data_IF_466145350614
#
_entry.id   IF_466145350614
#
_cell.length_a   1.000
_cell.length_b   1.000
_cell.length_c   1.000
_cell.angle_alpha   90.00
_cell.angle_beta   90.00
_cell.angle_gamma   90.00
#
_symmetry.space_group_name_H-M   'P 1'
#
loop_
_entity.id
_entity.type
_entity.pdbx_description
1 polymer ?
#
# COMPACT_ATOMS: atom_id res chain seq x y z
N UNK A 1 -16.82 0.09 -18.53
CA UNK A 1 -17.50 0.15 -17.23
C UNK A 1 -16.66 0.72 -16.02
N UNK A 2 -16.71 2.22 -15.95
CA UNK A 2 -15.56 2.31 -14.93
C UNK A 2 -16.08 1.95 -13.67
N UNK A 3 -15.10 1.37 -13.00
CA UNK A 3 -14.92 0.40 -11.56
C UNK A 3 -15.20 1.26 -10.85
N UNK A 4 -16.47 1.80 -10.21
CA UNK A 4 -16.81 2.76 -9.08
C UNK A 4 -15.51 2.43 -8.11
N UNK A 5 -14.07 3.44 -8.30
CA UNK A 5 -13.34 3.36 -6.58
C UNK A 5 -14.02 4.11 -5.54
N UNK A 6 -13.71 3.47 -4.37
CA UNK A 6 -14.31 3.75 -2.75
C UNK A 6 -13.37 5.01 -2.53
N UNK A 7 -14.27 5.82 -2.08
CA UNK A 7 -14.20 7.51 -1.52
C UNK A 7 -12.89 7.56 -0.78
N UNK A 8 -12.73 6.71 0.09
CA UNK A 8 -11.92 6.28 1.62
C UNK A 8 -9.93 5.81 0.49
N UNK A 9 -10.47 5.32 -0.40
CA UNK A 9 -9.06 4.66 -1.12
C UNK A 9 -8.80 5.24 -2.21
N UNK A 10 -9.76 5.96 -2.92
CA UNK A 10 -9.28 6.92 -4.13
C UNK A 10 -8.37 8.20 -4.89
N UNK A 11 -8.07 8.86 -3.43
CA UNK A 11 -6.70 9.53 -3.22
C UNK A 11 -5.40 8.82 -3.95
N UNK A 12 -5.40 7.42 -3.30
CA UNK A 12 -4.26 6.83 -3.57
C UNK A 12 -3.80 6.29 -4.63
N UNK A 13 -5.32 5.41 -5.21
CA UNK A 13 -5.28 5.17 -6.54
C UNK A 13 -4.91 6.06 -7.60
N UNK A 14 -5.46 7.41 -7.39
CA UNK A 14 -5.42 8.32 -7.95
C UNK A 14 -4.03 8.66 -8.18
N UNK A 15 -3.24 8.53 -7.03
CA UNK A 15 -1.88 8.99 -7.67
C UNK A 15 -0.79 7.61 -7.73
N UNK A 16 -1.53 6.72 -7.75
CA UNK A 16 -0.61 5.47 -7.73
C UNK A 16 -1.23 5.34 -9.63
N UNK A 17 -2.58 5.69 -10.09
CA UNK A 17 -2.22 5.58 -11.60
C UNK A 17 -1.91 6.95 -12.37
N UNK A 18 -1.66 8.00 -11.71
CA UNK A 18 -1.44 9.14 -11.89
C UNK A 18 0.50 9.73 -12.45
N UNK A 19 1.17 7.89 -11.82
CA UNK A 19 2.28 8.08 -11.91
C UNK A 19 2.56 7.37 -13.62
N UNK A 20 1.36 7.31 -14.87
CA UNK A 20 1.66 6.48 -15.52
C UNK A 20 2.19 5.30 -15.96
N UNK A 21 2.75 4.58 -14.69
CA UNK A 21 3.89 3.35 -14.72
C UNK A 21 2.95 2.19 -13.91
N UNK A 22 1.96 2.97 -13.37
CA UNK A 22 0.70 1.78 -12.77
C UNK A 22 -0.08 1.78 -13.12
N UNK A 23 -1.19 0.52 -13.47
CA UNK A 23 -2.25 0.30 -13.73
C UNK A 23 -3.29 0.12 -12.77
N UNK A 24 -3.76 0.54 -11.73
CA UNK A 24 -5.14 -0.22 -11.21
C UNK A 24 -5.81 -1.09 -11.64
N UNK A 25 -5.68 -2.26 -10.98
CA UNK A 25 -6.61 -3.23 -11.49
C UNK A 25 -7.81 -3.56 -10.99
N UNK A 26 -7.78 -3.12 -9.50
CA UNK A 26 -8.55 -3.49 -8.25
C UNK A 26 -8.40 -2.65 -7.00
N UNK A 27 -9.47 -2.46 -6.23
CA UNK A 27 -8.89 -1.52 -5.10
C UNK A 27 -10.19 -1.77 -3.64
N UNK A 28 -9.97 -1.76 -3.05
CA UNK A 28 -10.91 -2.23 -1.97
C UNK A 28 -10.55 -1.26 -0.85
N UNK A 29 -11.37 -0.10 -0.13
CA UNK A 29 -11.08 0.69 1.13
C UNK A 29 -11.17 -0.17 1.92
N UNK A 30 -11.57 -1.13 2.74
CA UNK A 30 -11.70 -1.59 3.68
C UNK A 30 -13.13 -1.72 4.45
N UNK A 31 -13.84 -3.10 4.37
CA UNK A 31 -15.06 -2.80 4.64
C UNK A 31 -15.16 -3.87 6.23
N UNK A 32 -15.90 -3.26 7.02
CA UNK A 32 -16.14 -4.02 8.01
C UNK A 32 -17.22 -5.26 8.07
N UNK A 33 -18.45 -5.18 7.06
CA UNK A 33 -19.54 -5.67 6.94
C UNK A 33 -18.84 -6.65 5.76
N UNK A 34 -18.68 -7.94 5.62
CA UNK A 34 -18.20 -8.74 5.17
C UNK A 34 -16.43 -9.03 5.20
N UNK A 35 -15.88 -8.39 5.81
CA UNK A 35 -14.46 -8.67 6.51
C UNK A 35 -13.49 -8.48 5.33
N UNK A 36 -13.15 -7.32 4.86
CA UNK A 36 -12.73 -7.18 3.95
C UNK A 36 -11.48 -6.03 4.04
N UNK A 37 -10.41 -6.39 4.00
CA UNK A 37 -9.23 -5.58 4.40
C UNK A 37 -8.89 -4.62 3.14
N UNK A 38 -8.28 -3.17 3.39
CA UNK A 38 -7.62 -2.60 2.30
C UNK A 38 -7.19 -2.80 1.31
N UNK A 39 -7.10 -3.06 0.30
CA UNK A 39 -6.06 -3.26 -0.88
C UNK A 39 -5.81 -2.35 -2.01
N UNK A 40 -4.63 -2.62 -2.33
CA UNK A 40 -4.66 -2.12 -4.11
C UNK A 40 -3.79 -3.39 -4.79
N UNK A 41 -5.08 -3.73 -6.01
CA UNK A 41 -4.42 -4.49 -6.70
C UNK A 41 -3.98 -3.74 -8.22
N UNK A 42 -2.70 -4.04 -8.88
CA UNK A 42 -2.21 -3.20 -9.91
C UNK A 42 -1.08 -4.04 -10.62
N UNK A 43 -0.85 -3.68 -11.83
CA UNK A 43 0.14 -3.89 -13.15
C UNK A 43 0.85 -3.01 -12.80
N UNK A 44 2.36 -3.32 -12.70
CA UNK A 44 3.16 -2.39 -13.06
C UNK A 44 4.56 -3.25 -13.35
N UNK A 45 5.70 -2.61 -13.68
CA UNK A 45 7.14 -3.30 -13.76
C UNK A 45 7.43 -4.13 -12.36
N UNK A 46 8.62 -5.06 -12.14
CA UNK A 46 8.76 -5.13 -10.82
C UNK A 46 10.03 -4.18 -10.37
N UNK A 47 10.93 -3.13 -11.04
CA UNK A 47 11.04 -2.21 -10.87
C UNK A 47 10.52 -1.41 -10.32
N UNK A 48 9.59 -0.65 -10.64
CA UNK A 48 8.50 0.26 -10.06
C UNK A 48 8.15 -0.50 -8.23
N UNK A 49 7.61 -1.66 -8.67
CA UNK A 49 6.86 -2.51 -7.66
C UNK A 49 8.02 -2.25 -6.46
N UNK A 50 9.58 -2.57 -6.87
CA UNK A 50 10.08 -2.60 -5.55
C UNK A 50 10.88 -1.35 -5.34
N UNK A 51 10.52 -0.27 -6.02
CA UNK A 51 11.32 0.68 -5.52
C UNK A 51 9.62 1.32 -4.46
N UNK A 52 8.67 1.26 -4.62
CA UNK A 52 7.37 1.57 -3.98
C UNK A 52 7.85 0.90 -2.50
N UNK A 53 8.37 -0.62 -2.73
CA UNK A 53 8.44 -1.40 -1.42
C UNK A 53 8.83 -1.13 -0.67
N UNK A 54 10.36 -0.60 -1.12
CA UNK A 54 12.14 0.29 -0.73
C UNK A 54 11.28 1.22 0.15
N UNK A 55 10.61 1.84 -0.53
CA UNK A 55 10.09 3.17 0.27
C UNK A 55 9.13 3.11 1.34
N UNK A 56 8.02 2.28 1.56
CA UNK A 56 7.37 1.90 2.01
C UNK A 56 7.83 1.13 3.66
N UNK A 57 8.31 0.01 3.45
CA UNK A 57 9.57 -0.37 4.26
C UNK A 57 10.18 0.71 4.58
N UNK A 58 11.04 1.70 4.30
CA UNK A 58 12.02 2.52 4.68
C UNK A 58 11.52 3.28 5.73
N UNK A 59 9.82 3.68 5.53
CA UNK A 59 8.98 4.84 6.12
C UNK A 59 8.10 3.94 6.86
N UNK A 60 7.61 2.33 7.39
CA UNK A 60 7.08 2.03 7.98
C UNK A 60 7.72 1.27 9.53
N UNK A 61 9.05 1.29 8.72
CA UNK A 61 10.13 0.82 10.09
C UNK A 61 11.40 2.17 10.25
N UNK A 62 11.12 2.59 10.36
CA UNK A 62 11.81 3.68 10.83
C UNK A 62 11.50 4.15 12.17
N UNK A 63 12.61 4.64 12.93
CA UNK A 63 12.17 4.58 14.58
C UNK A 63 11.06 5.78 15.09
N UNK A 64 10.75 6.85 13.86
CA UNK A 64 9.77 7.87 13.68
C UNK A 64 8.54 7.57 12.75
N UNK A 65 8.36 6.50 12.75
CA UNK A 65 6.88 6.16 11.97
C UNK A 65 5.84 6.51 12.59
N UNK A 66 5.08 7.03 11.60
CA UNK A 66 3.52 7.54 12.02
C UNK A 66 2.84 6.39 11.37
N UNK A 67 3.66 5.38 10.99
CA UNK A 67 2.33 4.06 9.99
C UNK A 67 1.90 3.26 11.45
N UNK A 68 0.07 2.79 11.55
CA UNK A 68 -0.08 2.40 12.27
C UNK A 68 -0.11 0.56 11.88
N UNK A 69 0.32 0.38 10.78
CA UNK A 69 -0.24 -0.93 9.88
C UNK A 69 1.25 -0.93 8.97
N UNK A 70 2.01 -2.16 9.20
CA UNK A 70 2.98 -2.79 8.37
C UNK A 70 2.10 -2.98 6.36
N UNK A 71 2.51 -1.90 5.99
CA UNK A 71 2.29 -2.19 4.13
C UNK A 71 3.32 -2.73 3.78
N UNK A 72 2.75 -3.67 2.85
CA UNK A 72 3.86 -4.05 2.23
C UNK A 72 3.30 -4.46 0.73
N UNK A 73 4.32 -4.66 -0.34
CA UNK A 73 3.91 -5.00 -1.66
C UNK A 73 4.25 -6.41 -2.18
N UNK A 74 2.88 -7.19 -2.21
CA UNK A 74 3.06 -8.97 -2.63
C UNK A 74 3.10 -8.81 -4.17
N UNK A 75 4.00 -9.89 -4.81
CA UNK A 75 3.93 -9.89 -6.30
C UNK A 75 2.97 -11.66 -6.69
N UNK A 76 2.30 -11.29 -7.40
CA UNK A 76 1.75 -12.79 -7.65
C UNK A 76 1.01 -12.73 -9.17
N UNK A 77 1.27 -14.10 -9.53
CA UNK A 77 0.55 -13.96 -11.16
C UNK A 77 -0.88 -14.01 -11.45
N UNK A 78 -1.72 -13.85 -11.78
CA UNK A 78 -2.77 -13.69 -11.92
C UNK A 78 -3.55 -14.75 -13.01
N UNK A 79 -4.41 -15.15 -13.67
CA UNK A 79 -5.45 -16.09 -13.95
C UNK A 79 -4.89 -16.28 -15.35
N UNK A 80 -4.38 -14.84 -16.04
CA UNK A 80 -3.65 -14.55 -17.65
C UNK A 80 -2.11 -14.94 -17.50
N UNK A 81 -1.68 -14.89 -16.24
CA UNK A 81 -0.20 -15.71 -15.99
C UNK A 81 0.21 -13.99 -16.02
N UNK A 82 0.27 -13.24 -15.96
CA UNK A 82 0.73 -11.46 -15.82
C UNK A 82 1.03 -11.78 -14.91
N UNK A 83 2.65 -10.79 -14.32
CA UNK A 83 3.20 -10.66 -12.59
C UNK A 83 2.54 -9.57 -12.67
N UNK A 84 1.87 -8.92 -11.15
CA UNK A 84 1.01 -8.31 -10.62
C UNK A 84 1.17 -8.31 -8.88
N UNK A 85 0.89 -7.16 -8.89
CA UNK A 85 1.04 -6.35 -7.50
C UNK A 85 -0.02 -6.08 -6.54
N UNK A 86 -0.03 -6.01 -5.18
CA UNK A 86 -0.99 -5.84 -4.38
C UNK A 86 -0.45 -5.15 -3.14
N UNK A 87 -0.96 -3.67 -3.15
CA UNK A 87 -0.24 -3.06 -1.99
C UNK A 87 -1.59 -3.54 -1.07
N UNK A 88 -1.03 -3.80 0.21
CA UNK A 88 -1.91 -4.39 1.50
C UNK A 88 -0.99 -4.71 2.56
N UNK A 89 -1.78 -4.76 3.92
CA UNK A 89 -1.38 -5.04 5.28
C UNK A 89 -1.73 -6.77 5.58
N UNK A 90 -0.41 -7.27 6.02
CA UNK A 90 -0.79 -8.65 6.38
C UNK A 90 -1.79 -8.79 7.83
N UNK A 91 -1.79 -7.77 8.43
CA UNK A 91 -2.00 -7.36 9.78
C UNK A 91 -3.27 -7.62 10.23
N UNK A 92 -3.69 -6.07 8.68
CA UNK A 92 -5.01 -6.53 8.28
C UNK A 92 -6.11 -6.96 7.82
N UNK A 93 -5.46 -7.96 6.68
CA UNK A 93 -5.62 -9.14 5.98
C UNK A 93 -5.95 -10.33 7.18
N UNK A 94 -5.55 -10.45 7.99
CA UNK A 94 -5.61 -11.60 8.99
C UNK A 94 -6.91 -10.89 10.18
N UNK A 95 -6.71 -9.71 10.35
CA UNK A 95 -8.22 -9.44 11.37
C UNK A 95 -9.38 -9.06 10.11
N UNK A 96 -9.25 -9.04 9.22
CA UNK A 96 -10.45 -9.24 8.27
C UNK A 96 -11.49 -10.53 8.15
N UNK A 97 -10.62 -11.45 8.30
CA UNK A 97 -11.13 -13.36 8.36
C UNK A 97 -12.29 -13.26 9.65
N UNK A 98 -11.96 -12.86 10.58
CA UNK A 98 -12.36 -12.59 11.99
C UNK A 98 -13.83 -11.33 11.72
N UNK A 99 -15.37 -12.05 11.40
CA UNK A 99 -16.21 -10.74 11.92
C UNK A 99 -16.17 -9.93 13.29
N UNK A 100 -15.91 -10.14 14.38
CA UNK A 100 -15.91 -9.49 15.24
C UNK A 100 -15.08 -8.54 15.44
N UNK A 101 -13.34 -8.93 15.01
CA UNK A 101 -11.90 -8.18 15.02
C UNK A 101 -12.36 -7.49 13.47
N UNK A 102 -13.18 -7.70 12.29
CA UNK A 102 -13.31 -6.73 11.47
C UNK A 102 -13.99 -5.39 11.57
N UNK A 103 -15.10 -5.80 12.39
CA UNK A 103 -16.05 -5.07 13.27
C UNK A 103 -15.20 -4.09 13.78
N UNK A 104 -14.35 -4.56 14.87
CA UNK A 104 -13.55 -3.63 15.95
C UNK A 104 -12.25 -2.73 14.82
N UNK A 105 -11.42 -3.39 14.37
CA UNK A 105 -10.68 -2.72 13.36
C UNK A 105 -10.86 -2.18 12.45
N UNK A 106 -11.49 -2.68 11.03
CA UNK A 106 -11.94 -1.58 10.10
C UNK A 106 -13.46 -1.31 10.60
N UNK A 107 -13.87 -1.10 11.34
CA UNK A 107 -15.43 0.09 11.59
C UNK A 107 -14.80 1.03 12.74
N UNK A 108 -14.42 0.61 13.80
CA UNK A 108 -13.95 1.52 15.13
C UNK A 108 -13.31 2.10 15.59
N UNK A 109 -11.72 1.68 14.39
CA UNK A 109 -10.57 1.87 14.53
C UNK A 109 -10.13 2.43 13.18
N UNK A 110 -11.14 2.51 12.34
CA UNK A 110 -10.59 3.05 10.70
C UNK A 110 -10.31 4.01 10.75
N UNK A 111 -10.13 5.32 11.23
CA UNK A 111 -9.25 6.30 11.92
C UNK A 111 -7.54 6.21 11.55
N UNK A 112 -7.10 5.21 11.83
CA UNK A 112 -5.70 4.62 11.80
C UNK A 112 -5.65 3.99 10.59
N UNK A 113 -6.42 3.21 9.51
CA UNK A 113 -6.51 2.80 8.30
C UNK A 113 -6.40 4.00 7.16
N UNK A 114 -7.54 5.40 7.84
CA UNK A 114 -7.34 6.56 6.71
C UNK A 114 -6.22 7.07 7.05
N UNK A 115 -5.84 7.29 8.39
CA UNK A 115 -4.35 7.85 8.52
C UNK A 115 -3.14 7.13 7.77
N UNK A 116 -2.92 6.21 7.79
CA UNK A 116 -2.42 5.23 6.84
C UNK A 116 -1.82 5.58 4.98
N UNK A 117 -3.58 5.82 4.87
CA UNK A 117 -3.70 6.11 3.26
C UNK A 117 -3.48 7.04 3.20
N UNK A 118 -3.80 7.93 3.76
CA UNK A 118 -3.43 9.24 3.90
C UNK A 118 -1.73 9.54 3.57
N UNK A 119 -1.21 9.02 4.58
CA UNK A 119 1.00 8.62 4.76
C UNK A 119 1.11 8.28 3.35
N UNK A 120 0.68 7.20 3.16
CA UNK A 120 1.02 6.46 1.80
C UNK A 120 1.04 7.16 0.76
N UNK A 121 -0.42 8.07 0.45
CA UNK A 121 -1.02 8.77 -0.94
C UNK A 121 0.37 10.21 -0.45
N UNK A 122 0.72 10.41 0.60
CA UNK A 122 1.96 11.54 0.42
C UNK A 122 3.54 10.93 0.33
N UNK A 123 3.96 9.90 0.35
CA UNK A 123 4.86 9.05 -0.07
C UNK A 123 5.08 8.40 -0.98
N UNK A 124 4.10 8.34 -1.67
CA UNK A 124 4.35 8.25 -3.34
C UNK A 124 4.01 9.34 -3.84
N UNK A 125 3.70 10.23 -3.80
CA UNK A 125 3.83 11.42 -4.35
C UNK A 125 5.16 12.33 -4.21
N UNK A 126 5.79 12.06 -3.10
CA UNK A 126 7.54 12.61 -2.38
C UNK A 126 8.31 11.62 -3.44
N UNK A 127 7.40 10.36 -3.69
CA UNK A 127 8.77 9.57 -4.81
C UNK A 127 8.67 9.93 -6.48
N UNK A 128 7.40 10.87 -6.17
CA UNK A 128 6.98 10.77 -8.19
C UNK A 128 7.92 12.68 -8.31
N UNK A 129 7.93 13.15 -7.27
CA UNK A 129 8.20 14.84 -6.98
C UNK A 129 9.83 14.64 -7.19
N UNK A 130 9.98 13.90 -6.30
CA UNK A 130 11.25 13.66 -6.34
C UNK A 130 12.00 13.10 -7.51
N UNK A 131 11.59 12.53 -8.59
CA UNK A 131 12.14 12.14 -9.81
C UNK A 131 12.79 12.85 -10.72
N UNK A 132 14.06 13.68 -9.61
CA UNK A 132 15.19 14.30 -9.89
C UNK A 132 16.28 14.38 -8.94
N UNK A 133 16.61 13.17 -8.86
CA UNK A 133 17.90 13.13 -8.07
C UNK A 133 17.60 12.78 -6.64
N UNK A 134 17.62 11.38 -6.47
CA UNK A 134 17.28 10.95 -4.76
C UNK A 134 18.79 11.47 -4.10
N UNK A 135 18.46 12.54 -2.92
CA UNK A 135 19.86 12.38 -2.17
C UNK A 135 19.90 11.05 -1.77
N UNK A 136 20.92 10.62 -1.42
CA UNK A 136 21.02 9.23 -0.59
C UNK A 136 20.94 9.94 1.38
N UNK A 137 19.62 10.10 1.44
CA UNK A 137 19.83 10.08 2.96
C UNK A 137 19.87 8.79 3.58
N UNK A 138 20.83 8.65 4.34
CA UNK A 138 21.33 8.21 4.99
C UNK A 138 21.40 6.97 6.30
N UNK A 139 21.91 5.96 6.17
CA UNK A 139 22.41 4.84 7.13
C UNK A 139 21.71 3.93 6.87
N UNK A 140 22.36 3.11 5.90
CA UNK A 140 22.00 1.50 5.85
C UNK A 140 23.52 0.97 6.36
N UNK A 141 23.33 0.99 7.67
CA UNK A 141 24.31 -0.35 7.80
C UNK A 141 24.14 -1.52 7.84
N UNK A 142 24.94 -1.83 6.77
CA UNK A 142 25.17 -3.09 6.26
C UNK A 142 25.03 -4.18 7.35
N UNK A 143 24.06 -5.26 7.26
CA UNK A 143 23.96 -6.59 8.09
C UNK A 143 24.33 -7.47 7.01
N UNK A 144 26.02 -7.92 6.87
CA UNK A 144 26.23 -9.02 6.50
C UNK A 144 25.50 -9.95 7.00
N UNK A 145 24.22 -10.65 6.39
CA UNK A 145 23.86 -12.60 6.54
C UNK A 145 25.66 -13.20 5.80
N UNK A 146 26.30 -13.97 6.61
CA UNK A 146 26.84 -14.88 6.32
C UNK A 146 26.56 -16.03 5.77
#
# INVERSE_FOLDING_TARGET
>A
MMAIIEAKIKTLVDTMNGTGDIETVASCEGHWWGGRAPYIYFKSSAKVAQSIERNIRSFCWSEKSDSNFDWVISAQFNEQFDLTFQLHSPLLDRLSESTWKSIWTLGLHRNRIDSDLSTLTKLLNQIELGGGNVPNVIGVSHVHIV
#
